data_IF_806827330813
#
_entry.id   IF_806827330813
#
_cell.length_a   1.000
_cell.length_b   1.000
_cell.length_c   1.000
_cell.angle_alpha   90.00
_cell.angle_beta   90.00
_cell.angle_gamma   90.00
#
_symmetry.space_group_name_H-M   'P 1'
#
loop_
_entity.id
_entity.type
_entity.pdbx_description
1 polymer ?
#
# COMPACT_ATOMS: atom_id res chain seq x y z
N UNK A 1 -0.75 42.39 20.97
CA UNK A 1 0.25 41.99 19.79
C UNK A 1 0.00 41.79 18.38
N UNK A 2 0.16 42.99 17.62
CA UNK A 2 0.31 42.68 16.35
C UNK A 2 0.80 41.46 15.50
N UNK A 3 -0.50 40.43 15.36
CA UNK A 3 0.24 39.14 14.84
C UNK A 3 0.81 39.76 13.67
N UNK A 4 2.66 39.31 13.57
CA UNK A 4 3.15 39.34 12.30
C UNK A 4 3.09 38.46 10.71
N UNK A 5 2.44 38.98 9.78
CA UNK A 5 1.94 37.74 9.13
C UNK A 5 3.06 36.74 8.47
N UNK A 6 3.32 35.73 8.79
CA UNK A 6 3.80 34.94 8.15
C UNK A 6 4.23 34.66 6.96
N UNK A 7 5.16 35.39 6.24
CA UNK A 7 5.25 35.05 5.29
C UNK A 7 5.36 34.16 4.31
N UNK A 8 4.63 34.00 3.10
CA UNK A 8 4.54 32.57 2.34
C UNK A 8 5.79 32.19 2.32
N UNK A 9 5.56 30.92 2.11
CA UNK A 9 6.70 29.90 2.20
C UNK A 9 7.24 30.08 0.63
N UNK A 10 8.49 29.79 0.30
CA UNK A 10 9.18 30.06 -1.03
C UNK A 10 8.91 28.53 -1.51
N UNK A 11 8.54 28.39 -2.97
CA UNK A 11 8.39 27.42 -3.79
C UNK A 11 9.61 26.84 -3.48
N UNK A 12 9.49 25.60 -3.47
CA UNK A 12 10.79 24.54 -3.37
C UNK A 12 11.12 23.51 -4.54
N UNK A 13 12.07 23.46 -5.41
CA UNK A 13 12.31 22.52 -6.07
C UNK A 13 11.74 21.33 -6.32
N UNK A 14 11.20 21.13 -5.36
CA UNK A 14 10.73 19.77 -4.88
C UNK A 14 9.04 19.38 -5.17
N UNK A 15 8.53 20.95 -4.80
CA UNK A 15 7.11 21.35 -4.89
C UNK A 15 6.37 20.77 -5.99
N UNK A 16 5.33 19.71 -5.76
CA UNK A 16 4.84 19.55 -7.10
C UNK A 16 4.28 20.47 -7.91
N UNK A 17 3.64 20.86 -9.18
CA UNK A 17 2.65 21.16 -10.01
C UNK A 17 1.61 20.34 -10.33
N UNK A 18 0.47 21.23 -10.81
CA UNK A 18 -1.08 20.34 -11.32
C UNK A 18 -0.59 18.84 -12.19
N UNK A 19 0.65 19.65 -13.06
CA UNK A 19 0.84 18.53 -14.30
C UNK A 19 1.48 17.50 -13.68
N UNK A 20 2.46 17.11 -12.40
CA UNK A 20 2.77 16.07 -11.68
C UNK A 20 1.92 15.36 -11.40
N UNK A 21 0.19 15.67 -11.19
CA UNK A 21 -0.59 14.89 -10.55
C UNK A 21 -0.95 14.33 -11.55
N UNK A 22 -1.15 12.54 -11.42
CA UNK A 22 -2.13 11.53 -12.22
C UNK A 22 -3.40 10.84 -11.66
N UNK A 23 -4.66 10.97 -12.62
CA UNK A 23 -5.57 10.76 -11.79
C UNK A 23 -5.52 8.63 -11.24
N UNK A 24 -5.46 8.41 -9.88
CA UNK A 24 -5.58 7.05 -10.29
C UNK A 24 -6.63 6.31 -10.88
N UNK A 25 -7.01 5.34 -11.46
CA UNK A 25 -8.50 4.78 -12.21
C UNK A 25 -8.98 4.35 -11.02
N UNK A 26 -10.14 4.64 -11.20
CA UNK A 26 -11.93 3.88 -10.23
C UNK A 26 -11.61 2.89 -10.18
N UNK A 27 -11.44 2.06 -11.40
CA UNK A 27 -11.24 0.60 -11.21
C UNK A 27 -9.68 -0.10 -10.85
N UNK A 28 -8.82 0.58 -9.84
CA UNK A 28 -7.67 0.29 -9.50
C UNK A 28 -7.91 0.89 -7.95
N UNK A 29 -8.96 1.32 -7.41
CA UNK A 29 -9.60 1.98 -6.25
C UNK A 29 -10.25 0.88 -5.63
N UNK A 30 -9.69 0.48 -4.50
CA UNK A 30 -10.53 -0.83 -3.47
C UNK A 30 -10.80 -0.17 -2.18
N UNK A 31 -12.13 0.45 -2.18
CA UNK A 31 -12.89 0.83 -0.82
C UNK A 31 -13.37 -0.25 0.05
N UNK A 32 -12.75 -0.40 1.42
CA UNK A 32 -13.45 -1.10 2.09
C UNK A 32 -13.91 -0.36 3.35
N UNK A 33 -14.93 -0.50 3.93
CA UNK A 33 -16.14 -0.37 5.17
C UNK A 33 -15.87 -1.15 6.24
N UNK A 34 -15.34 -1.00 7.34
CA UNK A 34 -15.47 -1.61 8.61
C UNK A 34 -17.29 -1.12 9.55
N UNK A 35 -17.80 -1.90 10.04
CA UNK A 35 -18.64 -1.81 10.66
C UNK A 35 -19.10 -0.89 11.76
N UNK A 36 -17.44 0.03 12.29
CA UNK A 36 -17.79 1.43 12.85
C UNK A 36 -17.77 2.51 12.10
N UNK A 37 -18.20 2.32 10.85
CA UNK A 37 -18.24 3.37 9.74
C UNK A 37 -17.03 4.17 9.13
N UNK A 38 -15.49 3.42 10.01
CA UNK A 38 -14.52 3.69 8.78
C UNK A 38 -14.11 2.90 8.14
N UNK A 39 -13.41 4.02 6.79
CA UNK A 39 -12.98 3.44 5.54
C UNK A 39 -12.00 3.18 5.43
N UNK A 40 -10.86 2.54 4.72
CA UNK A 40 -9.71 2.85 4.37
C UNK A 40 -9.76 2.50 2.81
N UNK A 41 -8.80 3.05 1.76
CA UNK A 41 -8.76 2.67 0.20
C UNK A 41 -7.77 2.06 0.01
N UNK A 42 -7.48 1.47 -0.76
CA UNK A 42 -6.32 0.54 -1.45
C UNK A 42 -6.40 0.95 -2.82
N UNK A 43 -5.03 1.41 -3.79
CA UNK A 43 -4.62 1.45 -4.84
C UNK A 43 -4.33 -0.27 -5.16
N UNK A 44 -4.57 -0.45 -5.98
CA UNK A 44 -4.51 -2.08 -6.74
C UNK A 44 -3.41 -1.61 -7.12
N UNK A 45 -1.84 -2.83 -7.80
CA UNK A 45 -1.17 -2.88 -8.08
C UNK A 45 -1.16 -3.63 -9.10
N UNK A 46 -2.25 -3.69 -10.61
CA UNK A 46 -2.34 -4.54 -11.75
C UNK A 46 -0.87 -5.11 -12.47
N UNK A 47 -0.23 -3.98 -12.51
CA UNK A 47 0.57 -4.47 -12.94
C UNK A 47 2.14 -5.14 -12.13
N UNK A 48 2.10 -5.70 -11.15
CA UNK A 48 2.92 -6.04 -9.76
C UNK A 48 2.30 -7.51 -10.02
N UNK A 49 0.87 -7.67 -9.79
CA UNK A 49 0.55 -8.70 -9.49
C UNK A 49 -0.64 -8.59 -9.89
N UNK A 50 -0.99 -8.78 -11.26
CA UNK A 50 -1.80 -8.98 -12.38
C UNK A 50 -2.87 -10.52 -12.01
N UNK A 51 -2.31 -11.27 -11.55
CA UNK A 51 -3.82 -12.83 -11.63
C UNK A 51 -4.37 -12.43 -10.36
N UNK A 52 -3.36 -11.89 -9.12
CA UNK A 52 -3.99 -11.80 -7.63
C UNK A 52 -5.30 -10.50 -7.25
N UNK A 53 -4.69 -9.65 -8.79
CA UNK A 53 -5.56 -7.95 -8.75
C UNK A 53 -6.53 -8.78 -9.64
N UNK A 54 -6.66 -9.59 -10.53
CA UNK A 54 -7.78 -10.28 -11.18
C UNK A 54 -8.62 -10.66 -10.35
N UNK A 55 -8.47 -11.42 -9.20
CA UNK A 55 -9.06 -12.25 -8.13
C UNK A 55 -9.89 -11.47 -7.06
N UNK A 56 -8.88 -10.28 -6.66
CA UNK A 56 -9.39 -8.95 -5.64
C UNK A 56 -10.60 -8.53 -6.30
N UNK A 57 -10.45 -8.15 -7.97
CA UNK A 57 -11.62 -7.51 -8.08
C UNK A 57 -13.09 -8.89 -8.80
N UNK A 58 -12.81 -9.72 -8.91
CA UNK A 58 -13.73 -10.94 -8.89
C UNK A 58 -14.82 -11.21 -7.76
N UNK A 59 -13.80 -10.76 -6.24
CA UNK A 59 -14.34 -11.42 -4.97
C UNK A 59 -14.72 -10.00 -4.96
N UNK A 60 -14.41 -8.92 -5.08
CA UNK A 60 -14.97 -7.65 -4.87
C UNK A 60 -16.60 -7.32 -5.41
N UNK A 61 -16.82 -7.90 -6.85
CA UNK A 61 -17.55 -7.95 -7.49
C UNK A 61 -18.71 -8.90 -7.02
N UNK A 62 -18.35 -10.32 -6.11
CA UNK A 62 -19.10 -10.82 -5.92
C UNK A 62 -19.20 -10.68 -3.95
N UNK A 63 -18.91 -9.94 -4.34
CA UNK A 63 -19.61 -9.10 -2.61
C UNK A 63 -18.35 -10.23 -1.26
N UNK A 64 -17.51 -10.35 -1.83
CA UNK A 64 -17.20 -11.56 -0.74
C UNK A 64 -16.92 -11.33 0.70
N UNK A 65 -16.32 -10.22 0.62
CA UNK A 65 -15.69 -9.57 2.46
C UNK A 65 -17.00 -8.75 2.88
N UNK A 66 -18.26 -8.54 2.44
CA UNK A 66 -19.81 -8.11 3.16
C UNK A 66 -19.96 -8.62 3.94
N UNK A 67 -19.72 -9.90 4.11
CA UNK A 67 -20.09 -10.84 5.62
C UNK A 67 -19.28 -12.06 5.66
N UNK A 68 -19.15 -11.91 7.05
CA UNK A 68 -18.55 -13.47 7.44
C UNK A 68 -16.74 -12.86 7.37
N UNK A 69 -16.38 -11.62 7.30
CA UNK A 69 -15.14 -11.38 6.77
C UNK A 69 -14.66 -10.31 7.78
N UNK A 70 -13.76 -10.01 8.26
CA UNK A 70 -13.09 -8.91 9.17
C UNK A 70 -11.75 -8.91 9.28
N UNK A 71 -11.31 -7.91 10.10
CA UNK A 71 -9.57 -7.66 10.57
C UNK A 71 -9.76 -8.42 11.37
N UNK A 72 -8.65 -9.87 11.89
CA UNK A 72 -9.16 -10.98 12.21
C UNK A 72 -7.78 -11.32 13.12
N UNK A 73 -6.49 -10.33 12.85
CA UNK A 73 -5.30 -10.48 12.99
C UNK A 73 -4.94 -8.98 12.71
N UNK A 74 -3.96 -8.64 14.20
CA UNK A 74 -3.53 -7.69 14.24
C UNK A 74 -1.98 -7.96 15.28
N UNK A 75 -1.03 -7.67 14.21
CA UNK A 75 0.66 -8.15 15.14
C UNK A 75 1.28 -6.58 15.08
N UNK A 76 1.62 -6.57 16.31
CA UNK A 76 1.94 -4.78 16.67
C UNK A 76 3.81 -4.78 15.90
N UNK A 77 3.52 -3.78 15.48
CA UNK A 77 4.54 -3.24 14.55
C UNK A 77 4.96 -4.32 13.33
N UNK A 78 3.80 -4.88 13.08
CA UNK A 78 3.92 -5.83 12.07
C UNK A 78 2.81 -5.78 10.36
N UNK A 79 1.63 -6.63 10.84
CA UNK A 79 0.47 -6.39 9.42
C UNK A 79 -1.13 -6.50 10.43
N UNK A 80 -1.63 -5.62 9.69
CA UNK A 80 -2.97 -5.79 10.11
C UNK A 80 -3.73 -6.68 9.08
N UNK A 81 -4.26 -8.06 9.42
CA UNK A 81 -4.99 -9.07 8.08
C UNK A 81 -6.23 -8.74 8.35
N UNK A 82 -6.81 -9.10 7.46
CA UNK A 82 -8.55 -9.35 7.12
C UNK A 82 -8.82 -10.42 5.93
N UNK A 83 -9.89 -11.01 5.74
CA UNK A 83 -10.40 -12.00 5.31
C UNK A 83 -11.29 -12.83 6.11
N UNK A 84 -11.60 -14.09 5.42
CA UNK A 84 -11.95 -15.02 6.13
C UNK A 84 -11.03 -15.64 7.58
N UNK A 85 -12.06 -15.05 8.65
CA UNK A 85 -11.34 -15.49 10.04
C UNK A 85 -10.80 -16.91 9.73
N UNK A 86 -11.98 -18.19 9.70
CA UNK A 86 -11.61 -19.50 9.42
C UNK A 86 -11.01 -19.95 8.71
N UNK A 87 -10.71 -19.36 6.95
CA UNK A 87 -10.25 -19.95 5.84
C UNK A 87 -10.92 -20.54 4.97
N UNK A 88 -12.40 -20.68 5.45
CA UNK A 88 -13.48 -21.82 5.31
C UNK A 88 -14.25 -21.46 4.20
N UNK A 89 -14.47 -20.14 4.30
CA UNK A 89 -15.41 -19.45 3.29
C UNK A 89 -15.15 -19.53 1.39
N UNK A 90 -15.90 -20.35 1.03
CA UNK A 90 -15.76 -20.58 -0.08
C UNK A 90 -15.31 -19.53 -1.27
N UNK A 91 -14.38 -19.53 -2.37
CA UNK A 91 -13.64 -18.95 -3.59
C UNK A 91 -15.05 -18.83 -4.01
N UNK A 92 -15.70 -17.09 -4.66
CA UNK A 92 -16.13 -17.40 -5.67
C UNK A 92 -15.82 -17.83 -7.42
N UNK A 93 -16.46 -18.72 -7.94
CA UNK A 93 -16.17 -19.16 -9.42
C UNK A 93 -14.96 -18.23 -10.25
N UNK A 94 -14.22 -19.29 -10.95
CA UNK A 94 -13.48 -18.28 -11.16
C UNK A 94 -11.92 -17.57 -11.04
N UNK A 95 -12.26 -17.48 -9.53
CA UNK A 95 -11.05 -17.01 -9.06
C UNK A 95 -9.56 -18.03 -9.00
N UNK A 96 -8.45 -17.89 -8.88
CA UNK A 96 -7.56 -18.96 -9.10
C UNK A 96 -7.08 -19.00 -7.47
N UNK A 97 -7.39 -20.24 -7.50
CA UNK A 97 -6.88 -20.73 -6.07
C UNK A 97 -5.48 -20.39 -5.37
N UNK A 98 -4.97 -20.75 -6.37
CA UNK A 98 -3.32 -20.63 -6.43
C UNK A 98 -2.58 -19.97 -7.44
N UNK A 99 -2.54 -18.38 -7.25
CA UNK A 99 -2.00 -17.86 -8.87
C UNK A 99 -0.61 -18.09 -9.22
N UNK A 100 -0.19 -17.57 -10.24
CA UNK A 100 1.60 -17.60 -10.09
C UNK A 100 2.00 -16.84 -8.90
N UNK A 101 3.41 -17.06 -8.71
CA UNK A 101 4.15 -16.57 -7.40
C UNK A 101 4.31 -15.38 -8.55
N UNK A 102 3.76 -14.56 -8.36
CA UNK A 102 3.80 -12.53 -8.97
C UNK A 102 5.01 -11.91 -7.67
N UNK A 103 5.99 -12.75 -6.99
CA UNK A 103 6.57 -11.68 -6.25
C UNK A 103 7.77 -11.12 -6.69
N UNK A 104 8.05 -11.34 -7.94
CA UNK A 104 8.91 -10.03 -8.61
C UNK A 104 8.60 -10.59 -10.43
N UNK A 105 9.50 -9.74 -10.65
CA UNK A 105 9.21 -8.99 -12.43
C UNK A 105 10.42 -8.83 -13.27
N UNK A 106 10.55 -8.67 -14.49
CA UNK A 106 11.66 -8.47 -14.94
C UNK A 106 12.04 -6.89 -15.14
N UNK A 107 13.11 -6.09 -15.18
CA UNK A 107 13.25 -5.31 -14.66
C UNK A 107 14.65 -4.75 -15.19
N UNK A 108 15.07 -3.30 -14.98
CA UNK A 108 14.64 -2.17 -14.44
C UNK A 108 13.57 -1.61 -15.05
N UNK A 109 12.40 -1.34 -14.39
CA UNK A 109 11.76 -0.68 -14.97
C UNK A 109 11.35 1.21 -14.39
N UNK A 110 12.20 1.24 -13.46
CA UNK A 110 12.49 1.95 -12.79
C UNK A 110 13.06 3.49 -13.11
N UNK A 111 12.24 4.79 -13.20
CA UNK A 111 12.61 6.41 -13.53
C UNK A 111 13.23 7.45 -12.92
N UNK A 112 13.52 6.59 -11.50
CA UNK A 112 14.17 7.79 -10.56
C UNK A 112 14.58 6.62 -9.41
N UNK A 113 15.85 6.94 -8.76
CA UNK A 113 16.60 6.01 -8.13
C UNK A 113 16.81 7.03 -7.00
N UNK A 114 16.83 6.44 -5.38
CA UNK A 114 17.98 6.65 -4.23
C UNK A 114 19.26 6.47 -4.90
N UNK A 115 19.89 8.13 -3.98
CA UNK A 115 21.28 7.78 -4.23
C UNK A 115 22.32 6.98 -3.41
N UNK A 116 21.60 6.58 -2.51
CA UNK A 116 22.38 5.04 -1.50
C UNK A 116 21.50 3.80 -2.19
N UNK A 117 22.26 2.78 -1.59
CA UNK A 117 22.27 1.44 -1.60
C UNK A 117 21.06 0.91 -0.60
N UNK A 118 20.22 0.09 -1.18
CA UNK A 118 19.37 -0.40 -0.27
C UNK A 118 19.65 -1.60 0.86
N UNK A 119 19.90 -1.89 2.03
CA UNK A 119 19.97 -2.69 2.36
C UNK A 119 19.57 -4.11 2.34
N UNK A 120 18.15 -4.46 1.19
CA UNK A 120 17.36 -5.29 0.70
C UNK A 120 17.72 -5.68 -0.79
N UNK A 121 18.25 -4.78 -1.24
CA UNK A 121 18.55 -4.99 -2.68
C UNK A 121 19.71 -3.85 -3.43
N UNK A 122 19.79 -4.47 -4.66
CA UNK A 122 21.38 -3.43 -5.24
C UNK A 122 20.84 -1.92 -4.93
N UNK A 123 19.68 -1.35 -5.79
CA UNK A 123 19.29 -0.45 -5.49
C UNK A 123 17.46 -0.29 -5.29
N UNK A 124 17.10 0.79 -4.79
CA UNK A 124 16.05 1.08 -4.60
C UNK A 124 15.13 2.24 -5.16
N UNK A 125 14.30 2.30 -6.07
CA UNK A 125 13.78 3.62 -6.27
C UNK A 125 12.21 3.54 -7.12
N UNK A 126 11.83 4.45 -7.81
CA UNK A 126 10.43 4.30 -8.35
C UNK A 126 9.91 4.19 -9.90
N UNK A 127 8.70 3.98 -9.75
CA UNK A 127 8.16 3.21 -11.15
C UNK A 127 7.46 4.52 -11.76
N UNK A 128 7.26 5.20 -13.06
CA UNK A 128 6.86 6.33 -13.49
C UNK A 128 5.27 6.92 -12.64
N UNK A 129 4.80 5.51 -12.03
CA UNK A 129 3.53 5.98 -11.76
C UNK A 129 3.50 5.92 -10.20
N UNK A 130 4.54 6.34 -9.26
CA UNK A 130 4.60 6.23 -8.00
C UNK A 130 4.84 5.13 -7.06
N UNK A 131 5.17 4.04 -7.45
CA UNK A 131 5.36 2.76 -7.04
C UNK A 131 6.72 2.47 -6.34
N UNK A 132 6.61 2.48 -5.23
CA UNK A 132 8.13 2.24 -4.93
C UNK A 132 8.62 0.89 -5.41
N UNK A 133 10.30 0.53 -5.83
CA UNK A 133 10.33 -0.67 -6.79
C UNK A 133 11.92 -0.73 -5.84
N UNK A 134 12.48 -1.60 -5.89
CA UNK A 134 13.74 -2.72 -5.55
C UNK A 134 14.15 -2.84 -6.24
N UNK A 135 15.51 -3.77 -6.63
CA UNK A 135 15.74 -5.15 -7.66
C UNK A 135 17.45 -5.22 -7.17
N UNK A 136 17.71 -6.11 -8.46
CA UNK A 136 18.86 -7.08 -8.27
C UNK A 136 19.80 -6.76 -9.17
N UNK A 137 19.20 -5.68 -10.33
CA UNK A 137 20.11 -5.51 -12.08
C UNK A 137 19.41 -6.64 -12.49
N UNK A 138 18.39 -8.08 -12.66
CA UNK A 138 17.89 -8.52 -13.52
C UNK A 138 16.33 -8.58 -13.11
N UNK A 139 16.02 -8.48 -11.83
CA UNK A 139 14.68 -8.82 -11.54
C UNK A 139 14.01 -7.19 -10.44
N UNK A 140 13.03 -6.61 -10.45
CA UNK A 140 12.66 -5.86 -9.49
C UNK A 140 11.36 -6.53 -8.83
N UNK A 141 11.06 -5.81 -7.64
CA UNK A 141 9.75 -5.86 -6.66
C UNK A 141 9.67 -4.68 -6.37
N UNK A 142 7.83 -4.97 -5.98
CA UNK A 142 7.66 -3.88 -4.87
C UNK A 142 7.85 -4.19 -3.77
N UNK A 143 8.76 -3.23 -2.63
CA UNK A 143 9.22 -3.87 -1.25
C UNK A 143 7.81 -3.56 -0.28
N UNK A 144 7.63 -4.57 0.57
CA UNK A 144 7.18 -4.34 2.13
C UNK A 144 7.22 -3.24 2.75
N UNK A 145 6.97 -2.04 1.97
CA UNK A 145 6.66 -1.01 3.11
C UNK A 145 5.46 -0.79 4.09
N UNK A 146 5.57 0.21 4.40
CA UNK A 146 4.12 1.11 5.46
C UNK A 146 3.37 1.05 4.37
N UNK A 147 1.94 0.73 4.43
CA UNK A 147 0.52 0.62 3.78
C UNK A 147 0.64 -0.32 2.48
N UNK A 148 1.74 -0.86 2.46
CA UNK A 148 1.57 -1.79 1.48
C UNK A 148 0.80 -3.37 1.45
N UNK A 149 0.10 -3.70 0.34
CA UNK A 149 -0.98 -4.77 1.10
C UNK A 149 -0.50 -5.68 0.30
N UNK A 150 -0.50 -7.11 1.31
CA UNK A 150 0.37 -8.78 0.36
C UNK A 150 -0.67 -9.45 0.78
N UNK A 151 -1.05 -10.12 -0.18
CA UNK A 151 -1.47 -11.65 0.11
C UNK A 151 -1.28 -12.48 1.24
N UNK A 152 -1.94 -12.71 2.42
CA UNK A 152 -1.92 -13.61 2.99
C UNK A 152 -1.99 -15.13 2.15
N UNK A 153 -0.94 -16.40 2.63
CA UNK A 153 -1.18 -17.78 2.58
C UNK A 153 -0.69 -18.42 3.54
N UNK A 154 -0.50 -19.25 3.13
CA UNK A 154 -0.02 -20.77 3.87
C UNK A 154 1.66 -21.39 3.36
N UNK A 155 1.88 -22.10 4.16
CA UNK A 155 3.17 -22.19 3.42
C UNK A 155 3.30 -23.20 2.15
N UNK A 156 4.81 -22.50 1.55
CA UNK A 156 5.04 -23.02 0.55
C UNK A 156 4.62 -24.17 -0.36
N UNK A 157 4.03 -24.71 -1.25
CA UNK A 157 3.76 -23.56 -2.79
C UNK A 157 2.49 -22.76 -3.15
N UNK A 158 1.89 -22.68 -1.69
CA UNK A 158 1.00 -21.81 -1.64
C UNK A 158 1.40 -20.36 -2.27
N UNK A 159 0.75 -19.70 -2.93
CA UNK A 159 0.76 -18.20 -3.11
C UNK A 159 -0.54 -17.33 -2.63
N UNK A 160 -1.54 -18.10 -2.23
CA UNK A 160 -2.81 -17.09 -1.63
C UNK A 160 -3.55 -16.55 -2.77
N UNK A 161 -4.97 -16.80 -2.84
CA UNK A 161 -6.02 -16.39 -3.87
C UNK A 161 -6.05 -14.91 -4.37
N UNK A 162 -5.86 -14.22 -2.75
CA UNK A 162 -6.43 -12.69 -2.69
C UNK A 162 -7.30 -12.18 -1.70
N UNK A 163 -7.75 -13.33 -1.14
CA UNK A 163 -8.95 -13.49 -0.25
C UNK A 163 -8.80 -12.97 0.68
N UNK A 164 -7.42 -13.62 1.36
CA UNK A 164 -6.83 -12.87 2.89
C UNK A 164 -6.29 -11.82 2.46
N UNK A 165 -6.38 -11.28 2.80
CA UNK A 165 -5.12 -9.86 2.66
C UNK A 165 -4.59 -9.27 3.68
N UNK A 166 -3.23 -8.35 4.09
CA UNK A 166 -2.81 -7.66 4.98
C UNK A 166 -1.84 -5.91 4.42
N UNK A 167 -2.27 -5.41 5.87
CA UNK A 167 -1.58 -4.31 5.15
C UNK A 167 -0.15 -4.19 6.08
N UNK A 168 0.65 -3.70 5.97
CA UNK A 168 1.88 -3.69 6.78
C UNK A 168 1.63 -2.03 7.56
N UNK A 169 1.42 -2.22 9.01
CA UNK A 169 1.15 -1.34 10.04
C UNK A 169 2.85 -0.99 10.55
N UNK A 170 3.59 -1.16 10.30
CA UNK A 170 4.42 -1.20 11.56
C UNK A 170 6.04 -0.36 10.28
N UNK A 171 7.09 -0.98 11.12
CA UNK A 171 8.50 -1.18 10.94
C UNK A 171 8.02 -2.37 8.86
N UNK A 172 8.35 -1.77 8.54
CA UNK A 172 8.93 -2.49 7.24
C UNK A 172 9.51 -4.08 7.01
N UNK A 173 8.29 -4.77 6.89
CA UNK A 173 9.02 -6.37 7.13
C UNK A 173 9.47 -7.10 5.63
N UNK A 174 10.74 -6.45 5.36
CA UNK A 174 11.60 -6.36 4.01
C UNK A 174 11.82 -7.42 3.84
N UNK A 175 11.77 -8.56 4.32
CA UNK A 175 11.73 -10.07 4.49
C UNK A 175 10.96 -10.73 3.76
N UNK A 176 9.66 -10.59 3.36
CA UNK A 176 9.00 -11.06 3.49
C UNK A 176 8.94 -10.28 1.43
N UNK A 177 9.91 -9.57 0.97
CA UNK A 177 10.20 -9.00 -0.49
C UNK A 177 10.26 -10.96 -1.14
N UNK A 178 10.10 -10.99 -2.28
CA UNK A 178 10.28 -12.09 -3.15
C UNK A 178 9.75 -13.28 -2.49
N UNK A 179 9.29 -13.18 -1.53
CA UNK A 179 8.34 -14.02 -0.93
C UNK A 179 6.73 -14.20 -0.88
N UNK A 180 6.46 -13.23 -1.07
CA UNK A 180 5.05 -12.63 -0.70
C UNK A 180 4.10 -11.47 -2.11
N UNK A 181 3.64 -11.89 -2.82
CA UNK A 181 2.83 -11.19 -3.77
C UNK A 181 2.29 -10.09 -3.01
N UNK A 182 2.87 -8.78 -3.27
CA UNK A 182 2.37 -7.43 -2.95
C UNK A 182 1.08 -7.01 -3.66
N UNK A 183 -0.01 -6.62 -3.80
CA UNK A 183 -1.18 -6.08 -4.42
C UNK A 183 -1.54 -4.87 -4.70
N UNK A 184 -1.15 -3.73 -3.53
CA UNK A 184 -1.63 -2.99 -3.38
C UNK A 184 -0.94 -1.84 -2.13
N UNK A 185 -1.36 -0.69 -2.32
CA UNK A 185 -1.25 -0.02 -0.73
C UNK A 185 -2.43 0.53 -0.33
N UNK A 186 -2.38 1.03 1.22
CA UNK A 186 -3.82 1.48 1.52
C UNK A 186 -3.17 2.97 1.16
N UNK A 187 -3.64 3.96 0.43
CA UNK A 187 -3.59 5.22 0.15
C UNK A 187 -4.39 6.50 1.29
N UNK A 188 -5.65 5.75 1.83
CA UNK A 188 -6.20 6.51 2.61
C UNK A 188 -7.05 5.45 3.60
N UNK A 189 -6.92 6.50 4.74
CA UNK A 189 -7.40 5.57 6.27
C UNK A 189 -6.54 4.54 6.83
N UNK A 190 -4.97 4.22 6.69
CA UNK A 190 -4.51 3.08 6.92
C UNK A 190 -4.55 3.18 8.75
N UNK A 191 -4.79 4.67 9.19
CA UNK A 191 -4.52 4.63 10.92
C UNK A 191 -5.90 3.98 11.35
N UNK A 192 -6.80 3.55 10.75
CA UNK A 192 -8.03 2.88 10.99
C UNK A 192 -7.79 1.39 11.19
N UNK A 193 -6.46 0.79 10.75
CA UNK A 193 -6.30 -0.04 10.88
C UNK A 193 -4.78 -0.46 12.11
N UNK A 194 -4.26 0.39 11.80
CA UNK A 194 -2.88 0.58 12.58
C UNK A 194 -3.44 1.05 14.25
N UNK A 195 -4.38 1.65 14.09
CA UNK A 195 -5.02 1.89 15.53
C UNK A 195 -5.97 1.12 16.31
N UNK A 196 -5.84 -0.35 15.96
CA UNK A 196 -6.96 -1.52 16.08
C UNK A 196 -6.31 -2.34 17.87
N UNK A 197 -6.91 -2.47 18.31
CA UNK A 197 -6.21 -3.59 19.48
C UNK A 197 -5.29 -4.76 19.03
N UNK A 198 -3.93 -4.86 19.80
CA UNK A 198 -3.63 -5.92 19.46
C UNK A 198 -3.76 -7.35 19.73
N UNK A 199 -3.33 -7.73 18.77
CA UNK A 199 -4.55 -9.41 19.02
C UNK A 199 -3.20 -10.08 20.06
N UNK A 200 -4.24 -10.74 20.82
CA UNK A 200 -3.42 -12.04 22.17
C UNK A 200 -3.50 -12.77 21.80
N UNK A 201 -4.02 -13.51 20.81
CA UNK A 201 -3.52 -14.70 20.70
C UNK A 201 -2.33 -15.11 19.89
N UNK A 202 -1.96 -16.33 18.79
CA UNK A 202 -0.59 -16.71 18.54
C UNK A 202 -0.88 -15.79 17.38
N UNK A 203 0.68 -15.44 16.83
CA UNK A 203 0.99 -14.44 15.88
C UNK A 203 0.37 -12.97 15.31
N UNK A 204 -0.67 -12.72 17.12
CA UNK A 204 -1.28 -11.45 16.63
C UNK A 204 -2.56 -11.84 16.29
N UNK A 205 -3.13 -12.98 16.24
CA UNK A 205 -4.48 -13.31 15.91
C UNK A 205 -5.64 -12.98 17.42
N UNK A 206 -6.82 -12.48 16.83
CA UNK A 206 -7.65 -12.28 18.09
C UNK A 206 -8.27 -13.32 18.15
N UNK A 207 -8.55 -13.58 19.83
CA UNK A 207 -8.97 -14.72 20.42
C UNK A 207 -10.69 -15.23 20.54
N UNK A 208 -10.87 -13.60 20.07
CA UNK A 208 -12.68 -13.98 20.38
C UNK A 208 -13.48 -13.12 19.13
N UNK A 209 -14.40 -13.49 18.60
CA UNK A 209 -14.95 -12.65 17.19
C UNK A 209 -15.55 -11.50 17.85
N UNK A 210 -15.69 -11.14 18.91
CA UNK A 210 -15.90 -9.82 19.53
C UNK A 210 -14.44 -8.63 19.29
N UNK A 211 -13.60 -9.45 19.67
CA UNK A 211 -11.97 -8.01 19.31
C UNK A 211 -12.22 -8.00 17.44
N UNK A 212 -12.62 -8.66 16.87
CA UNK A 212 -12.74 -8.40 15.43
C UNK A 212 -13.30 -7.10 14.97
N UNK A 213 -12.73 -6.49 13.63
CA UNK A 213 -13.83 -5.33 13.17
C UNK A 213 -13.94 -5.73 12.10
N UNK A 214 -15.00 -6.12 11.98
CA UNK A 214 -16.17 -6.78 10.60
C UNK A 214 -16.17 -5.51 9.28
N UNK A 215 -15.68 -6.70 8.57
CA UNK A 215 -16.25 -5.56 7.10
C UNK A 215 -17.47 -5.90 6.43
N UNK A 216 -17.93 -4.68 6.54
CA UNK A 216 -19.79 -4.66 6.13
C UNK A 216 -19.71 -3.94 4.62
N UNK A 217 -18.69 -3.38 3.81
CA UNK A 217 -18.75 -3.42 2.59
C UNK A 217 -17.23 -3.62 1.84
N UNK A 218 -17.03 -3.98 0.80
CA UNK A 218 -15.54 -4.08 0.23
C UNK A 218 -16.25 -3.92 -1.58
N UNK A 219 -15.60 -2.40 -2.03
CA UNK A 219 -15.90 -2.19 -3.67
C UNK A 219 -15.07 -1.98 -4.42
N UNK A 220 -15.08 -1.92 -5.62
CA UNK A 220 -14.50 -1.27 -6.23
C UNK A 220 -14.52 0.40 -6.27
N UNK A 221 -13.97 1.28 -6.71
CA UNK A 221 -14.57 2.90 -6.18
C UNK A 221 -15.79 2.73 -7.64
N UNK A 222 -15.09 2.20 -8.64
CA UNK A 222 -16.03 2.61 -10.09
C UNK A 222 -17.19 1.95 -10.17
N UNK A 223 -17.26 0.99 -8.82
CA UNK A 223 -18.59 0.37 -8.48
C UNK A 223 -19.67 1.13 -7.60
N UNK A 224 -19.20 2.22 -6.98
CA UNK A 224 -19.53 2.98 -5.80
C UNK A 224 -20.76 3.98 -6.83
N UNK A 225 -21.77 4.97 -6.56
CA UNK A 225 -22.41 5.74 -7.18
C UNK A 225 -21.60 6.98 -7.24
N UNK A 226 -21.90 7.67 -8.13
CA UNK A 226 -20.54 8.69 -8.52
C UNK A 226 -20.59 9.71 -7.09
N UNK A 227 -21.60 10.01 -6.70
CA UNK A 227 -21.63 11.10 -5.46
C UNK A 227 -20.64 10.36 -4.14
N UNK A 228 -20.74 9.23 -4.07
CA UNK A 228 -19.87 8.52 -2.96
C UNK A 228 -18.32 7.91 -3.72
N UNK A 229 -17.82 8.36 -4.68
CA UNK A 229 -16.50 7.42 -4.91
C UNK A 229 -15.78 8.41 -4.68
N UNK A 230 -14.58 8.15 -3.89
CA UNK A 230 -13.32 8.83 -3.91
C UNK A 230 -11.94 8.64 -4.84
N UNK A 231 -11.64 9.98 -5.08
CA UNK A 231 -10.76 10.37 -6.37
C UNK A 231 -9.51 10.39 -5.76
N UNK A 232 -8.37 10.23 -6.47
CA UNK A 232 -7.13 9.83 -5.96
C UNK A 232 -6.47 10.49 -7.09
N UNK A 233 -4.91 11.00 -6.72
CA UNK A 233 -3.99 11.61 -7.90
C UNK A 233 -2.47 10.95 -7.07
N UNK A 234 -1.93 10.24 -8.26
CA UNK A 234 -0.34 9.95 -7.94
C UNK A 234 0.51 11.22 -8.30
N UNK A 235 1.47 11.41 -7.61
CA UNK A 235 2.63 12.27 -8.17
C UNK A 235 3.49 11.14 -9.57
N UNK A 236 3.34 11.48 -10.36
CA UNK A 236 4.21 11.38 -11.46
C UNK A 236 5.65 11.17 -10.73
N UNK A 237 6.92 10.51 -10.83
CA UNK A 237 8.10 9.82 -10.76
C UNK A 237 9.12 10.53 -11.72
N UNK A 238 8.84 10.72 -13.07
CA UNK A 238 9.73 10.81 -14.59
C UNK A 238 9.57 12.31 -14.46
N UNK A 239 9.46 13.25 -13.74
CA UNK A 239 10.70 14.61 -13.73
C UNK A 239 10.97 15.33 -13.02
N UNK A 240 11.76 16.01 -13.25
CA UNK A 240 12.97 16.98 -12.51
C UNK A 240 12.37 17.40 -10.23
N UNK A 241 11.66 17.63 -10.71
CA UNK A 241 10.46 17.97 -9.38
C UNK A 241 10.98 17.12 -8.82
N UNK A 242 10.34 15.51 -8.86
CA UNK A 242 10.37 14.37 -8.21
C UNK A 242 11.51 13.92 -7.87
N UNK A 243 12.66 14.28 -8.53
CA UNK A 243 14.23 14.13 -8.30
C UNK A 243 14.58 14.83 -7.15
N UNK A 244 13.51 16.21 -7.21
CA UNK A 244 14.13 17.04 -6.12
C UNK A 244 13.53 16.81 -5.01
N UNK A 245 12.57 16.09 -4.69
CA UNK A 245 11.45 15.36 -3.73
C UNK A 245 12.71 14.47 -2.86
N UNK A 246 12.98 13.44 -3.79
CA UNK A 246 14.21 12.15 -3.11
C UNK A 246 14.89 13.20 -2.77
N UNK A 247 15.87 13.99 -3.53
CA UNK A 247 16.79 14.81 -2.39
C UNK A 247 16.88 15.21 -1.19
N UNK A 248 15.21 15.83 -1.11
CA UNK A 248 14.78 16.40 0.05
C UNK A 248 14.77 14.87 0.85
N UNK A 249 14.07 14.12 0.67
CA UNK A 249 13.71 13.19 1.42
C UNK A 249 15.03 12.00 2.40
N UNK A 250 16.15 12.07 1.18
CA UNK A 250 17.35 11.90 1.76
C UNK A 250 18.09 12.96 2.54
N UNK A 251 18.12 13.89 2.45
CA UNK A 251 18.58 15.22 3.02
C UNK A 251 17.41 16.32 3.30
N UNK A 252 17.09 15.94 4.50
CA UNK A 252 16.18 16.97 4.96
C UNK A 252 16.20 18.59 5.54
N UNK A 253 16.21 19.38 4.83
CA UNK A 253 16.94 21.13 4.86
C UNK A 253 15.77 21.78 5.90
N UNK A 254 16.40 22.89 6.34
CA UNK A 254 16.06 23.93 7.20
C UNK A 254 16.62 24.07 8.19
N UNK A 255 16.84 24.71 9.26
CA UNK A 255 17.15 25.26 10.50
C UNK A 255 17.39 23.94 11.61
N UNK A 256 16.11 23.39 11.46
CA UNK A 256 15.47 22.03 12.19
C UNK A 256 16.75 21.04 11.95
N UNK A 257 17.37 20.94 11.36
CA UNK A 257 18.37 19.54 10.29
C UNK A 257 19.61 20.17 10.05
N UNK A 258 20.58 19.91 11.29
CA UNK A 258 21.59 20.54 11.11
C UNK A 258 22.46 19.57 10.84
N UNK A 259 22.33 18.20 10.42
CA UNK A 259 23.30 17.34 9.86
C UNK A 259 22.56 16.03 8.61
N UNK A 260 22.89 16.15 7.58
CA UNK A 260 22.03 15.59 6.96
C UNK A 260 22.07 13.87 6.80
N UNK A 261 21.32 13.36 6.65
CA UNK A 261 21.35 12.05 7.06
C UNK A 261 22.05 11.22 5.98
N UNK A 262 22.33 11.49 4.82
CA UNK A 262 23.26 11.29 3.51
C UNK A 262 22.51 10.13 2.65
N UNK A 263 20.90 9.86 2.62
CA UNK A 263 20.29 8.78 1.93
C UNK A 263 19.08 8.30 2.76
N UNK A 264 18.21 7.55 2.52
CA UNK A 264 16.94 7.22 2.64
C UNK A 264 16.50 5.72 2.29
N UNK A 265 15.93 5.12 3.57
CA UNK A 265 15.25 3.52 3.32
C UNK A 265 13.83 4.43 2.45
N UNK A 266 13.88 3.07 1.25
CA UNK A 266 12.50 3.65 0.13
C UNK A 266 11.46 3.68 1.04
N UNK A 267 10.90 2.65 2.06
CA UNK A 267 9.80 2.70 3.29
C UNK A 267 9.82 3.63 4.05
N UNK A 268 10.93 4.77 4.17
CA UNK A 268 10.93 6.01 4.78
C UNK A 268 10.27 6.98 3.40
N UNK A 269 10.07 7.11 2.28
CA UNK A 269 10.49 7.88 0.95
C UNK A 269 9.01 7.60 0.28
N UNK A 270 8.03 7.14 1.24
CA UNK A 270 6.56 6.39 0.30
C UNK A 270 6.02 7.84 -0.95
N UNK A 271 6.14 7.65 -2.01
CA UNK A 271 5.73 8.64 -2.78
C UNK A 271 4.05 9.07 -2.83
N UNK A 272 4.04 10.73 -2.56
CA UNK A 272 2.77 11.24 -2.59
C UNK A 272 1.80 10.59 -3.18
N UNK A 273 0.60 10.35 -2.63
CA UNK A 273 -1.02 10.30 -3.47
C UNK A 273 -1.82 11.35 -2.70
N UNK A 274 -2.66 11.74 -3.37
CA UNK A 274 -3.52 12.76 -2.33
C UNK A 274 -5.02 11.99 -3.30
N UNK A 275 -6.01 12.76 -2.05
CA UNK A 275 -7.42 12.96 -2.07
C UNK A 275 -7.92 13.63 -3.25
N UNK A 276 -8.54 14.00 -4.06
CA UNK A 276 -9.20 14.92 -4.62
C UNK A 276 -10.74 14.98 -4.61
N UNK A 277 -11.04 16.44 -4.96
CA UNK A 277 -12.75 16.38 -4.70
C UNK A 277 -13.39 15.32 -5.51
#
# INVERSE_FOLDING_TARGET
MLAQAVPAAATLPSDPVPADWVAVPDDELMVFTLANGHRFTVRLAPRYAPVHVANIRKLARAHWWDAGTSVYRLQDNYVAQWGDATEKKALVEGVVANPPAEYSHAGPTTVARLSQRDPYAEWAGYSRDGWPLAGNGATEWVPHCYGMVGVARDLAPSTGSGAELYTVIGHSPRALDRNIAVVGRVIDGVEWLSSLPRGTGDLGFYKTEGERSPIVSARLASELPAAERPHFEYRAADNPRFVAWIASRENRAGPFFTVPAGGADICAALPPVRKVP
#
